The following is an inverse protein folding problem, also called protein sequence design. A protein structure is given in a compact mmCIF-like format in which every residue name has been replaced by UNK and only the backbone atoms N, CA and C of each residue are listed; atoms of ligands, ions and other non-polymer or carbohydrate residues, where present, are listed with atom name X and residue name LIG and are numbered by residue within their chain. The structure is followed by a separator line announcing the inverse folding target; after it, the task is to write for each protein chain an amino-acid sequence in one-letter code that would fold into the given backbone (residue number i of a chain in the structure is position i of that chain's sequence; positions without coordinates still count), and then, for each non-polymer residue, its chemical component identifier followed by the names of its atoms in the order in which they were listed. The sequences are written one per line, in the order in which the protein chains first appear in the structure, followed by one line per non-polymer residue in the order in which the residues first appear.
data_IF_598812612973
#
_entry.id   IF_598812612973
#
_cell.length_a   1.000
_cell.length_b   1.000
_cell.length_c   1.000
_cell.angle_alpha   90.00
_cell.angle_beta   90.00
_cell.angle_gamma   90.00
#
_symmetry.space_group_name_H-M   'P 1'
#
loop_
_entity.id
_entity.type
_entity.pdbx_description
1 polymer ?
#
# COMPACT_ATOMS: atom_id res chain seq x y z
N UNK A 1 -21.29 -5.48 -17.31
CA UNK A 1 -21.94 -4.89 -16.40
C UNK A 1 -21.00 -5.72 -14.74
N UNK A 2 -21.80 -6.95 -14.83
CA UNK A 2 -21.60 -7.77 -12.93
C UNK A 2 -20.25 -7.98 -13.00
N UNK A 3 -19.54 -8.09 -13.86
CA UNK A 3 -17.96 -8.45 -13.36
C UNK A 3 -17.17 -7.38 -13.22
N UNK A 4 -17.68 -6.09 -13.13
CA UNK A 4 -17.16 -4.81 -12.17
C UNK A 4 -17.96 -4.47 -11.47
N UNK A 5 -19.09 -4.74 -10.76
CA UNK A 5 -19.75 -4.84 -9.22
C UNK A 5 -19.37 -5.89 -8.27
N UNK A 6 -18.92 -6.74 -9.21
CA UNK A 6 -17.89 -8.02 -8.28
C UNK A 6 -16.82 -7.43 -7.92
N UNK A 7 -15.79 -6.84 -8.17
CA UNK A 7 -14.49 -6.28 -8.42
C UNK A 7 -14.65 -5.02 -6.92
N UNK A 8 -15.55 -4.01 -7.34
CA UNK A 8 -15.99 -3.22 -6.13
C UNK A 8 -16.25 -3.85 -4.88
N UNK A 9 -17.00 -4.96 -5.00
CA UNK A 9 -17.14 -5.57 -3.52
C UNK A 9 -16.57 -6.08 -2.76
N UNK A 10 -15.85 -6.90 -4.09
CA UNK A 10 -14.41 -7.69 -3.04
C UNK A 10 -13.10 -6.37 -2.53
N UNK A 11 -12.71 -5.61 -2.90
CA UNK A 11 -12.17 -4.66 -2.86
C UNK A 11 -12.55 -3.63 -1.65
N UNK A 12 -13.85 -3.48 -1.44
CA UNK A 12 -14.60 -2.77 0.11
C UNK A 12 -14.66 -3.77 1.19
N UNK A 13 -14.63 -5.36 0.68
CA UNK A 13 -14.35 -6.02 1.79
C UNK A 13 -13.54 -6.50 2.42
N UNK A 14 -12.31 -6.37 1.46
CA UNK A 14 -10.80 -6.17 2.16
C UNK A 14 -10.21 -5.23 2.64
N UNK A 15 -10.76 -4.00 2.06
CA UNK A 15 -10.72 -3.02 3.16
C UNK A 15 -11.34 -2.84 4.08
N UNK A 16 -12.03 -2.76 4.37
CA UNK A 16 -13.26 -3.72 5.94
C UNK A 16 -12.25 -4.49 6.69
N UNK A 17 -12.21 -4.98 6.02
CA UNK A 17 -11.28 -6.34 6.54
C UNK A 17 -9.66 -6.09 7.03
N UNK A 18 -8.98 -4.94 6.62
CA UNK A 18 -7.76 -4.39 7.17
C UNK A 18 -8.00 -3.15 7.97
N UNK A 19 -9.15 -2.74 7.59
CA UNK A 19 -9.71 -1.56 8.82
C UNK A 19 -10.25 -1.97 9.80
N UNK A 20 -10.67 -3.56 10.34
CA UNK A 20 -10.87 -3.74 11.88
C UNK A 20 -9.08 -4.42 12.02
N UNK A 21 -8.76 -4.67 11.52
CA UNK A 21 -7.40 -5.27 12.16
C UNK A 21 -6.89 -4.09 12.69
N UNK A 22 -6.65 -2.55 12.28
CA UNK A 22 -6.23 -1.45 12.54
C UNK A 22 -7.07 -1.44 13.96
N UNK A 23 -8.18 -1.40 13.54
CA UNK A 23 -9.46 -0.59 15.26
C UNK A 23 -9.02 -1.56 15.87
N UNK A 24 -8.10 -2.95 15.51
CA UNK A 24 -8.01 -3.43 16.84
C UNK A 24 -6.53 -3.33 17.47
N UNK A 25 -5.82 -2.64 16.89
CA UNK A 25 -4.15 -2.48 17.39
C UNK A 25 -4.48 -1.50 18.69
N UNK A 26 -3.60 -0.88 19.64
CA UNK A 26 -3.57 0.45 20.95
C UNK A 26 -3.78 1.71 20.15
N UNK A 27 -4.50 2.37 20.85
CA UNK A 27 -5.33 3.77 20.36
C UNK A 27 -3.91 4.45 20.01
N UNK A 28 -2.66 4.95 19.97
CA UNK A 28 -1.53 5.78 19.77
C UNK A 28 -1.03 4.83 18.28
N UNK A 29 -1.06 3.36 17.69
CA UNK A 29 -1.28 2.69 16.51
C UNK A 29 -2.26 3.09 15.50
N UNK A 30 -3.57 3.02 16.37
CA UNK A 30 -4.49 3.59 15.39
C UNK A 30 -4.75 4.94 14.90
N UNK A 31 -4.43 5.95 15.89
CA UNK A 31 -3.80 7.18 15.34
C UNK A 31 -3.20 7.22 14.30
N UNK A 32 -1.76 7.38 14.58
CA UNK A 32 -0.53 6.64 13.49
C UNK A 32 -1.51 6.51 11.86
N UNK A 33 -1.52 5.73 12.02
CA UNK A 33 -1.98 4.74 10.65
C UNK A 33 -2.96 5.07 9.93
N UNK A 34 -4.06 6.41 10.73
CA UNK A 34 -4.93 6.88 10.07
C UNK A 34 -4.34 8.54 9.40
N UNK A 35 -3.51 9.03 10.10
CA UNK A 35 -2.47 9.80 9.57
C UNK A 35 -1.73 9.56 8.45
N UNK A 36 -1.17 8.46 8.48
CA UNK A 36 -0.24 8.15 7.25
C UNK A 36 -1.22 7.63 6.24
N UNK A 37 -2.15 7.16 6.65
CA UNK A 37 -2.89 6.80 5.15
C UNK A 37 -3.28 7.94 4.45
N UNK A 38 -3.72 8.82 4.92
CA UNK A 38 -4.60 10.29 4.70
C UNK A 38 -3.31 10.93 4.09
N UNK A 39 -1.99 11.50 4.84
CA UNK A 39 -0.71 11.73 3.97
C UNK A 39 -0.65 10.88 3.01
N UNK A 40 -0.71 9.75 2.75
CA UNK A 40 -0.46 9.11 1.73
C UNK A 40 -1.00 8.88 0.15
N UNK A 41 -2.26 9.49 0.49
CA UNK A 41 -3.24 9.67 -0.22
C UNK A 41 -3.10 11.24 -0.88
N UNK A 42 -2.94 12.26 -0.15
CA UNK A 42 -2.56 13.36 -0.56
C UNK A 42 -1.47 13.50 -1.20
N UNK A 43 -0.15 12.93 -0.58
CA UNK A 43 1.09 13.50 -1.61
C UNK A 43 1.06 12.55 -2.90
N UNK A 44 0.79 11.09 -3.07
CA UNK A 44 0.70 10.13 -3.60
C UNK A 44 2.67 9.87 -3.46
N UNK A 45 2.60 8.33 -4.16
CA UNK A 45 3.60 7.50 -4.68
C UNK A 45 4.90 8.46 -4.68
N UNK A 46 6.25 8.23 -4.03
CA UNK A 46 7.51 9.12 -4.78
C UNK A 46 7.76 8.22 -6.49
N UNK A 47 7.65 9.19 -7.74
CA UNK A 47 7.79 8.56 -8.58
C UNK A 47 6.15 8.31 -9.69
N UNK A 48 5.05 8.57 -8.88
CA UNK A 48 3.82 9.20 -9.50
C UNK A 48 3.21 7.76 -9.62
N UNK A 49 3.42 6.75 -9.12
CA UNK A 49 2.81 5.21 -9.61
C UNK A 49 1.81 4.74 -8.91
N UNK A 50 0.47 5.34 -9.52
CA UNK A 50 -0.71 5.13 -8.14
C UNK A 50 -1.28 3.26 -7.93
N UNK A 51 -0.32 2.65 -8.58
CA UNK A 51 -0.71 1.17 -8.32
C UNK A 51 -0.33 1.25 -6.98
N UNK A 52 0.69 1.05 -6.19
CA UNK A 52 0.87 0.63 -4.82
C UNK A 52 -0.42 0.95 -3.71
N UNK A 53 -1.34 1.96 -4.64
CA UNK A 53 -2.42 1.98 -3.36
C UNK A 53 -3.67 1.08 -4.19
N UNK A 54 -3.78 0.62 -5.53
CA UNK A 54 -4.90 0.09 -5.76
C UNK A 54 -5.04 -1.49 -5.29
N UNK A 55 -4.19 -2.17 -4.75
CA UNK A 55 -4.36 -3.63 -4.10
C UNK A 55 -4.36 -3.37 -2.54
N UNK A 56 -4.51 -2.33 -1.88
CA UNK A 56 -4.08 -2.25 -1.06
C UNK A 56 -2.69 -3.33 -0.39
N UNK A 57 -1.86 -3.77 -1.04
CA UNK A 57 -0.90 -4.58 -0.62
C UNK A 57 0.17 -3.15 0.76
N UNK A 58 0.35 -2.54 -0.12
CA UNK A 58 1.36 -1.71 1.14
C UNK A 58 0.67 -1.22 2.21
N UNK A 59 -0.82 -0.80 2.60
CA UNK A 59 -1.50 -0.49 3.63
C UNK A 59 -1.19 -1.76 4.45
N UNK A 60 -1.79 -3.29 3.81
CA UNK A 60 -2.03 -4.26 4.42
C UNK A 60 -0.03 -4.62 5.08
N UNK A 61 0.62 -4.29 4.32
CA UNK A 61 2.12 -4.75 4.72
C UNK A 61 2.24 -3.58 6.12
N UNK A 62 1.74 -2.26 6.06
CA UNK A 62 1.74 -1.37 6.76
C UNK A 62 1.14 -1.86 8.96
N UNK A 63 0.24 -2.59 7.89
CA UNK A 63 -0.78 -3.19 9.22
C UNK A 63 -0.30 -3.93 10.32
N UNK A 64 0.72 -5.12 9.08
CA UNK A 64 0.91 -5.96 9.10
C UNK A 64 2.19 -5.67 10.35
N UNK A 65 3.35 -4.81 10.59
CA UNK A 65 4.38 -4.04 10.78
C UNK A 65 4.08 -3.00 12.00
N UNK A 66 2.84 -2.96 11.98
CA UNK A 66 2.20 -2.55 13.68
C UNK A 66 1.68 -3.56 14.23
N UNK A 67 0.52 -4.25 13.97
CA UNK A 67 0.53 -5.47 14.58
C UNK A 67 2.17 -6.37 15.26
N UNK A 68 2.91 -6.41 14.64
CA UNK A 68 3.85 -6.95 15.13
C UNK A 68 4.86 -6.36 16.35
N UNK A 69 5.10 -4.85 15.93
CA UNK A 69 5.31 -4.18 16.63
C UNK A 69 4.79 -3.84 17.99
N UNK A 70 3.30 -3.76 18.08
CA UNK A 70 2.71 -3.70 18.94
C UNK A 70 2.48 -5.03 19.85
N UNK A 71 2.62 -6.45 19.24
CA UNK A 71 2.82 -7.38 20.23
C UNK A 71 4.29 -7.38 20.86
N UNK A 72 5.37 -6.98 19.78
CA UNK A 72 6.63 -6.61 20.60
C UNK A 72 7.03 -5.22 21.89
N UNK A 73 5.98 -4.77 22.19
CA UNK A 73 5.52 -3.58 23.37
C UNK A 73 6.24 -2.26 22.94
N UNK A 74 6.49 -2.41 21.18
CA UNK A 74 7.23 -1.05 20.90
C UNK A 74 6.13 0.03 20.68
N UNK A 75 6.89 1.63 21.19
CA UNK A 75 5.91 2.42 20.38
C UNK A 75 6.01 2.67 19.36
N UNK A 76 4.53 3.51 18.95
CA UNK A 76 4.23 3.85 17.53
C UNK A 76 5.82 4.90 17.30
N UNK A 77 5.75 5.31 17.95
CA UNK A 77 7.38 6.07 17.42
C UNK A 77 8.77 5.65 17.35
N UNK A 78 8.82 4.83 17.53
CA UNK A 78 9.90 3.53 17.71
C UNK A 78 10.00 2.73 16.25
N UNK A 79 8.71 2.74 16.15
CA UNK A 79 8.80 1.98 14.78
C UNK A 79 8.66 2.95 13.65
N UNK A 80 8.08 3.97 13.33
CA UNK A 80 8.00 5.33 12.68
C UNK A 80 9.53 5.90 12.34
N UNK A 81 9.58 6.18 13.73
CA UNK A 81 10.37 7.48 13.97
C UNK A 81 9.73 8.72 14.42
N UNK A 82 10.52 9.92 14.52
CA UNK A 82 10.19 10.85 14.78
C UNK A 82 9.62 12.14 13.85
N UNK A 83 10.31 11.43 12.45
CA UNK A 83 9.84 11.80 11.03
C UNK A 83 8.97 11.46 10.46
N UNK A 84 8.20 11.01 10.42
CA UNK A 84 6.80 10.18 10.25
C UNK A 84 6.33 10.45 8.65
N UNK A 85 6.90 11.95 8.22
CA UNK A 85 6.62 12.11 6.98
C UNK A 85 7.83 11.46 6.28
N UNK A 86 9.19 11.26 6.32
CA UNK A 86 10.20 10.29 5.50
C UNK A 86 9.83 8.94 5.72
N UNK A 87 9.24 8.65 6.72
CA UNK A 87 9.31 7.23 7.20
C UNK A 87 7.87 6.81 6.14
N UNK A 88 7.25 7.33 5.92
CA UNK A 88 5.47 7.36 4.76
C UNK A 88 6.48 7.46 3.37
N UNK A 89 7.46 8.17 3.05
CA UNK A 89 8.19 8.73 1.71
C UNK A 89 9.25 7.27 1.39
N UNK A 90 9.75 6.38 2.49
CA UNK A 90 10.88 5.28 2.37
C UNK A 90 9.74 4.49 2.09
N UNK A 91 8.35 4.27 3.04
CA UNK A 91 7.63 3.15 3.03
C UNK A 91 7.34 2.51 1.83
N UNK A 92 6.72 4.00 0.96
CA UNK A 92 6.19 3.97 -0.35
C UNK A 92 7.26 3.59 -1.70
N UNK A 93 8.20 4.13 -1.29
CA UNK A 93 9.26 4.12 -2.18
C UNK A 93 9.79 2.35 -1.94
N UNK A 94 9.95 1.71 -0.85
CA UNK A 94 10.21 0.08 -0.72
C UNK A 94 8.64 -0.97 -1.22
N UNK A 95 7.74 -0.10 -0.96
CA UNK A 95 6.58 -1.15 -1.75
C UNK A 95 6.85 -1.00 -3.43
N UNK A 96 6.88 0.08 -3.87
CA UNK A 96 7.46 0.37 -5.45
C UNK A 96 8.15 -0.61 -6.14
N UNK A 97 9.15 -0.78 -5.23
CA UNK A 97 10.21 -1.80 -5.56
C UNK A 97 10.14 -3.30 -6.11
N UNK A 98 8.80 -3.26 -4.81
CA UNK A 98 8.63 -4.82 -4.86
C UNK A 98 7.20 -4.99 -5.74
N UNK A 99 6.61 -4.41 -6.46
CA UNK A 99 5.65 -4.48 -7.33
C UNK A 99 5.61 -4.14 -8.44
N UNK A 100 5.30 -4.23 -9.71
CA UNK A 100 5.36 -4.38 -10.88
C UNK A 100 4.97 -3.39 -11.34
N UNK A 101 5.13 -2.36 -11.59
CA UNK A 101 4.87 -0.81 -11.87
C UNK A 101 3.95 -0.56 -13.37
N UNK A 102 3.01 0.42 -13.46
CA UNK A 102 2.25 -0.14 -14.77
C UNK A 102 3.19 0.62 -15.88
N UNK A 103 4.11 1.33 -15.46
CA UNK A 103 5.65 1.49 -16.91
C UNK A 103 5.96 -0.04 -17.43
N UNK A 104 6.14 -0.61 -16.33
CA UNK A 104 7.05 -1.76 -16.92
C UNK A 104 6.04 -3.13 -17.11
N UNK A 105 4.98 -3.06 -17.17
CA UNK A 105 3.92 -3.65 -17.56
C UNK A 105 3.78 -3.21 -19.22
N UNK A 106 3.40 -1.83 -19.34
CA UNK A 106 3.00 -1.32 -20.40
C UNK A 106 4.37 -1.67 -21.51
N UNK A 107 5.65 -1.82 -21.01
CA UNK A 107 6.78 -1.48 -21.99
C UNK A 107 6.78 -3.43 -22.42
N UNK A 108 6.02 -4.32 -21.06
CA UNK A 108 6.69 -5.51 -21.73
C UNK A 108 5.15 -6.16 -22.71
N UNK A 109 4.20 -5.42 -22.28
CA UNK A 109 3.00 -5.57 -23.49
C UNK A 109 3.75 -4.98 -24.85
N UNK A 110 3.77 -4.19 -25.08
CA UNK A 110 4.17 -3.43 -26.37
C UNK A 110 5.03 -4.25 -26.75
N UNK A 111 6.78 -4.53 -25.78
CA UNK A 111 7.36 -5.17 -26.80
C UNK A 111 7.35 -6.66 -27.11
N UNK A 112 6.61 -7.38 -26.19
CA UNK A 112 6.05 -8.77 -26.22
C UNK A 112 5.04 -8.96 -27.63
N UNK A 113 4.17 -7.63 -28.01
CA UNK A 113 3.84 -7.81 -29.27
C UNK A 113 4.60 -7.51 -31.06
N UNK A 114 5.68 -6.63 -30.38
CA UNK A 114 6.23 -6.52 -31.65
C UNK A 114 7.68 -8.00 -31.73
N UNK A 115 7.95 -8.28 -30.50
CA UNK A 115 8.60 -9.72 -30.93
C UNK A 115 8.33 -10.83 -31.60
N UNK A 116 6.66 -10.83 -31.49
CA UNK A 116 5.75 -11.62 -31.94
C UNK A 116 5.40 -11.36 -33.23
N UNK A 117 5.56 -10.58 -34.20
CA UNK A 117 5.54 -10.19 -35.63
C UNK A 117 6.85 -10.30 -36.36
N UNK A 118 7.72 -10.69 -35.60
CA UNK A 118 9.18 -11.27 -36.45
C UNK A 118 9.76 -12.43 -36.27
N UNK A 119 8.50 -13.25 -36.16
CA UNK A 119 8.65 -14.60 -36.68
C UNK A 119 7.84 -15.50 -37.18
#
# INVERSE_FOLDING_TARGET
MIKLLKGDMEDKRAYKQMMKRVDALPKDYRFAFRKIQHYMFSVGPPGGDMTIFTDLTMFTDLVDLFEASAAEGRQVLDVTGSDVGKFCDEFMRAAATNTETLREKLNKEVMGKFNKEER
#
